data_IF_056343297782
#
_entry.id   IF_056343297782
#
_cell.length_a   1.000
_cell.length_b   1.000
_cell.length_c   1.000
_cell.angle_alpha   90.00
_cell.angle_beta   90.00
_cell.angle_gamma   90.00
#
_symmetry.space_group_name_H-M   'P 1'
#
loop_
_entity.id
_entity.type
_entity.pdbx_description
1 polymer ?
#
# COMPACT_ATOMS: atom_id res chain seq x y z
N UNK A 1 7.61 0.70 3.76
CA UNK A 1 6.34 0.00 4.55
C UNK A 1 5.54 -0.80 4.00
N UNK A 2 5.40 -2.22 4.09
CA UNK A 2 4.19 -2.94 3.99
C UNK A 2 3.48 -2.70 4.43
N UNK A 3 2.14 -2.90 3.87
CA UNK A 3 0.74 -2.84 4.19
C UNK A 3 -0.28 -3.85 3.44
N UNK A 4 -1.60 -4.48 4.29
CA UNK A 4 -2.28 -5.21 3.37
C UNK A 4 -3.80 -4.65 3.63
N UNK A 5 -4.15 -4.95 3.03
CA UNK A 5 -5.74 -3.88 3.06
C UNK A 5 -6.77 -5.23 2.47
N UNK A 6 -7.79 -5.88 3.14
CA UNK A 6 -8.62 -6.78 3.13
C UNK A 6 -9.76 -6.25 2.96
N UNK A 7 -10.61 -7.22 1.48
CA UNK A 7 -12.12 -6.31 1.29
C UNK A 7 -13.12 -7.65 1.73
N UNK A 8 -14.39 -6.97 2.20
CA UNK A 8 -15.35 -8.12 2.25
C UNK A 8 -15.88 -8.77 1.16
N UNK A 9 -15.94 -8.04 -0.23
CA UNK A 9 -16.27 -8.16 -1.01
C UNK A 9 -15.17 -8.01 -2.06
N UNK A 10 -15.72 -9.02 -2.77
CA UNK A 10 -14.81 -9.63 -4.17
C UNK A 10 -14.14 -8.54 -4.99
N UNK A 11 -13.09 -8.13 -4.90
CA UNK A 11 -12.95 -7.00 -5.86
C UNK A 11 -12.49 -7.48 -7.21
N UNK A 12 -12.49 -6.46 -8.14
CA UNK A 12 -12.20 -7.12 -9.31
C UNK A 12 -11.30 -5.66 -9.98
N UNK A 13 -10.15 -6.32 -10.62
CA UNK A 13 -9.80 -4.90 -11.62
C UNK A 13 -9.45 -5.34 -12.97
N UNK A 14 -9.50 -5.09 -13.96
CA UNK A 14 -9.49 -5.94 -15.30
C UNK A 14 -10.18 -7.49 -15.55
N UNK A 15 -9.66 -8.31 -15.64
CA UNK A 15 -10.14 -9.63 -15.62
C UNK A 15 -9.53 -10.43 -14.48
N UNK A 16 -8.78 -9.67 -12.80
CA UNK A 16 -8.53 -10.43 -12.17
C UNK A 16 -9.71 -10.48 -10.97
N UNK A 17 -9.56 -11.01 -10.24
CA UNK A 17 -10.44 -10.96 -8.85
C UNK A 17 -9.60 -11.17 -7.57
N UNK A 18 -9.69 -10.40 -6.51
CA UNK A 18 -8.59 -10.43 -5.28
C UNK A 18 -9.59 -10.29 -4.03
N UNK A 19 -9.49 -10.71 -2.98
CA UNK A 19 -9.74 -10.14 -2.01
C UNK A 19 -8.61 -9.46 -1.08
N UNK A 20 -7.49 -9.17 -1.17
CA UNK A 20 -6.14 -8.51 -1.01
C UNK A 20 -5.69 -7.73 -1.15
N UNK A 21 -5.08 -7.13 -1.13
CA UNK A 21 -3.90 -5.96 -1.27
C UNK A 21 -2.93 -6.23 -0.48
N UNK A 22 -1.17 -6.39 -0.84
CA UNK A 22 -0.54 -6.22 0.05
C UNK A 22 0.85 -4.99 -0.71
N UNK A 23 1.04 -3.90 -0.19
CA UNK A 23 1.66 -3.04 -0.61
C UNK A 23 2.83 -2.60 -0.33
N UNK A 24 3.73 -2.72 -0.91
CA UNK A 24 5.19 -1.79 -0.43
C UNK A 24 5.28 -0.48 -0.80
N UNK A 25 5.63 0.65 0.42
CA UNK A 25 4.97 2.05 0.13
C UNK A 25 6.44 2.62 1.13
N UNK A 26 6.85 3.88 0.20
CA UNK A 26 8.24 4.34 1.03
C UNK A 26 7.51 5.99 1.38
N UNK A 27 8.35 6.11 2.17
CA UNK A 27 7.43 7.63 2.97
C UNK A 27 8.44 8.50 2.71
N UNK A 28 8.44 10.13 2.22
CA UNK A 28 8.86 11.13 2.43
C UNK A 28 8.82 11.87 3.74
N UNK A 29 9.47 11.37 4.55
CA UNK A 29 9.53 12.17 6.02
C UNK A 29 9.38 13.85 5.84
N UNK A 30 10.75 14.31 4.95
CA UNK A 30 11.01 15.78 5.06
C UNK A 30 9.84 16.65 4.35
N UNK A 31 9.15 15.95 3.44
CA UNK A 31 7.91 16.59 2.10
C UNK A 31 6.41 16.52 2.29
N UNK A 32 6.50 15.24 3.15
CA UNK A 32 5.26 14.58 3.51
C UNK A 32 4.84 13.92 2.32
N UNK A 33 5.06 13.11 1.71
CA UNK A 33 4.79 12.22 0.03
C UNK A 33 4.79 10.69 0.50
N UNK A 34 4.51 10.63 -0.49
CA UNK A 34 4.43 8.64 -0.59
C UNK A 34 4.31 8.51 -2.12
N UNK A 35 4.71 7.30 -1.89
CA UNK A 35 4.98 6.33 -3.40
C UNK A 35 5.01 4.99 -2.70
N UNK A 36 4.15 4.15 -4.07
CA UNK A 36 3.93 3.21 -3.99
C UNK A 36 5.03 2.36 -4.79
N UNK A 37 5.63 1.45 -4.34
CA UNK A 37 6.88 0.71 -5.07
C UNK A 37 6.22 -0.20 -5.56
N UNK A 38 5.40 -1.05 -4.91
CA UNK A 38 4.75 -2.29 -6.22
C UNK A 38 3.79 -2.81 -4.86
N UNK A 39 2.91 -3.72 -5.77
CA UNK A 39 1.84 -4.31 -4.97
C UNK A 39 1.41 -5.63 -5.51
N UNK A 40 0.75 -6.78 -4.71
CA UNK A 40 0.71 -8.04 -5.45
C UNK A 40 -1.13 -7.99 -4.46
N UNK A 41 -1.75 -8.64 -5.95
CA UNK A 41 -3.21 -8.85 -5.40
C UNK A 41 -3.00 -10.30 -5.11
N UNK A 42 -3.75 -10.73 -4.08
CA UNK A 42 -4.42 -12.21 -3.61
C UNK A 42 -5.90 -12.40 -3.80
N UNK A 43 -6.18 -13.76 -4.09
CA UNK A 43 -7.13 -14.30 -3.97
C UNK A 43 -8.20 -14.34 -2.81
N UNK A 44 -7.60 -14.44 -1.58
CA UNK A 44 -8.17 -14.57 -0.33
C UNK A 44 -7.41 -13.22 0.28
N UNK A 45 -8.50 -13.03 1.42
CA UNK A 45 -8.20 -12.23 2.48
C UNK A 45 -6.85 -12.62 3.37
N UNK A 46 -5.76 -11.70 3.99
CA UNK A 46 -4.72 -11.40 4.47
C UNK A 46 -3.71 -11.79 3.13
N UNK A 47 -3.73 -11.84 2.76
CA UNK A 47 -2.66 -11.75 1.60
C UNK A 47 -2.14 -13.76 1.48
N UNK A 48 -3.47 -14.21 1.42
CA UNK A 48 -3.32 -16.15 1.18
C UNK A 48 -3.62 -16.18 0.09
N UNK A 49 -3.45 -17.41 0.03
CA UNK A 49 -3.93 -17.96 -1.36
C UNK A 49 -3.11 -17.48 -2.96
N UNK A 50 -3.43 -17.53 -4.08
CA UNK A 50 -2.20 -17.34 -5.23
C UNK A 50 -2.63 -15.97 -5.33
N UNK A 51 -1.56 -15.20 -5.91
CA UNK A 51 -0.92 -14.16 -6.34
C UNK A 51 -1.69 -13.89 -7.63
N UNK A 52 -2.54 -13.16 -7.48
CA UNK A 52 -3.51 -12.70 -9.50
C UNK A 52 -2.67 -11.99 -9.83
N UNK A 53 -1.85 -11.18 -9.50
CA UNK A 53 -1.70 -9.83 -10.21
C UNK A 53 -0.25 -9.19 -9.25
N UNK A 54 0.68 -9.09 -10.01
CA UNK A 54 1.87 -8.41 -9.41
C UNK A 54 2.66 -7.11 -9.95
N UNK A 55 2.93 -5.99 -9.48
CA UNK A 55 3.76 -5.01 -10.04
C UNK A 55 4.83 -4.46 -9.04
N UNK A 56 5.82 -4.25 -9.73
CA UNK A 56 6.90 -4.12 -8.70
C UNK A 56 8.07 -2.95 -9.26
N UNK A 57 6.44 -1.27 -10.65
CA UNK A 57 7.58 -0.41 -10.93
C UNK A 57 7.20 0.58 -10.41
N UNK A 58 7.70 1.28 -9.40
CA UNK A 58 7.52 2.39 -8.57
C UNK A 58 6.86 3.28 -9.53
N UNK A 59 5.39 3.92 -8.35
CA UNK A 59 4.57 4.63 -8.58
C UNK A 59 5.09 6.59 -8.48
N UNK A 60 4.49 7.58 -9.40
CA UNK A 60 5.26 8.37 -8.70
C UNK A 60 5.20 8.96 -7.29
N UNK A 61 5.90 9.68 -6.90
CA UNK A 61 5.52 10.48 -5.61
C UNK A 61 4.12 11.20 -5.42
N UNK A 62 3.54 11.42 -4.66
CA UNK A 62 2.02 11.69 -4.24
C UNK A 62 2.00 12.66 -2.70
N UNK A 63 1.45 14.04 -2.96
CA UNK A 63 1.41 14.63 -1.55
C UNK A 63 0.26 13.97 -0.64
N UNK A 64 1.14 14.02 0.77
CA UNK A 64 -0.02 13.53 1.37
C UNK A 64 -0.91 14.53 2.15
N UNK A 65 -2.46 14.20 2.02
CA UNK A 65 -3.59 14.75 2.93
C UNK A 65 -3.95 14.94 4.00
N UNK A 66 -3.77 15.83 4.86
CA UNK A 66 -4.31 15.60 6.61
C UNK A 66 -5.43 15.01 6.34
N UNK A 67 -4.92 14.43 7.59
CA UNK A 67 -6.66 13.57 8.22
C UNK A 67 -6.92 12.43 7.41
N UNK A 68 -5.58 11.45 6.67
CA UNK A 68 -5.95 10.57 6.23
C UNK A 68 -5.24 9.11 6.59
N UNK A 69 -5.64 8.06 6.21
CA UNK A 69 -4.70 7.13 6.57
C UNK A 69 -3.69 7.08 6.18
N UNK A 70 -2.77 7.91 5.20
CA UNK A 70 -1.39 8.11 4.95
C UNK A 70 -1.02 8.68 5.93
N UNK A 71 -1.60 9.50 6.11
CA UNK A 71 -0.84 10.99 7.06
C UNK A 71 -0.74 9.75 8.66
N UNK A 72 -1.34 8.89 9.13
CA UNK A 72 -1.13 7.90 9.89
C UNK A 72 -0.01 7.03 9.77
N UNK A 73 0.12 6.54 8.87
CA UNK A 73 1.17 5.69 8.32
C UNK A 73 2.55 6.52 8.48
N UNK A 74 2.46 7.86 7.58
CA UNK A 74 3.76 8.41 7.15
C UNK A 74 4.36 8.90 8.73
N UNK A 75 3.59 9.02 9.96
CA UNK A 75 3.85 9.14 11.45
C UNK A 75 4.63 8.15 12.02
N UNK A 76 3.41 7.05 11.84
CA UNK A 76 4.10 5.63 11.62
C UNK A 76 5.98 5.25 11.11
N UNK A 77 5.55 5.34 10.20
CA UNK A 77 7.06 5.24 8.98
C UNK A 77 7.87 5.88 9.58
N UNK A 78 7.61 7.54 9.50
CA UNK A 78 9.35 8.31 10.37
C UNK A 78 9.34 8.14 11.77
N UNK A 79 8.48 7.85 12.56
CA UNK A 79 8.55 7.48 13.87
C UNK A 79 10.02 6.26 14.07
N UNK A 80 9.84 5.68 13.34
CA UNK A 80 10.06 4.18 13.60
C UNK A 80 11.96 4.05 12.84
N UNK A 81 11.71 4.94 11.57
CA UNK A 81 12.96 5.41 11.26
C UNK A 81 13.66 6.33 11.94
N UNK A 82 13.29 7.19 12.37
CA UNK A 82 13.79 8.00 13.52
C UNK A 82 14.26 9.37 12.88
N UNK A 83 13.59 9.48 12.21
CA UNK A 83 13.49 10.89 11.15
C UNK A 83 12.41 11.58 11.29
N UNK A 84 11.73 11.54 12.60
CA UNK A 84 10.76 12.71 13.08
C UNK A 84 11.07 13.93 13.67
#
# INVERSE_FOLDING_TARGET
>A
MWTIEDFNLLQKVASYKYLSVKSFTEFDCKYSKIRIMGYSLYEKNMANGDIVLSKGTPFEWQKINKNTMNEKYLDIACKESGLS
#
